data_IF_435999244813
#
_entry.id   IF_435999244813
#
_cell.length_a   1.000
_cell.length_b   1.000
_cell.length_c   1.000
_cell.angle_alpha   90.00
_cell.angle_beta   90.00
_cell.angle_gamma   90.00
#
_symmetry.space_group_name_H-M   'P 1'
#
loop_
_entity.id
_entity.type
_entity.pdbx_description
1 polymer ?
#
# COMPACT_ATOMS: atom_id res chain seq x y z
N UNK A 1 -1.23 -14.46 -4.52
CA UNK A 1 -1.45 -13.42 -4.25
C UNK A 1 0.09 -12.54 -4.65
N UNK A 2 0.28 -11.21 -5.32
CA UNK A 2 1.14 -10.83 -5.47
C UNK A 2 1.72 -8.76 -4.90
N UNK A 3 2.16 -8.78 -4.47
CA UNK A 3 2.26 -6.97 -3.18
C UNK A 3 3.17 -6.09 -4.46
N UNK A 4 2.75 -5.27 -4.93
CA UNK A 4 3.56 -4.27 -5.50
C UNK A 4 3.49 -3.23 -4.77
N UNK A 5 4.77 -2.04 -5.20
CA UNK A 5 5.11 -1.50 -4.12
C UNK A 5 6.46 -0.31 -5.50
N UNK A 6 6.30 1.08 -5.36
CA UNK A 6 7.17 1.64 -5.70
C UNK A 6 7.06 3.21 -5.52
N UNK A 7 9.07 3.47 -5.59
CA UNK A 7 9.00 4.77 -5.52
C UNK A 7 9.11 5.12 -6.55
N UNK A 8 8.62 6.83 -6.90
CA UNK A 8 7.98 7.47 -7.57
C UNK A 8 8.95 8.69 -7.70
N UNK A 9 9.52 9.21 -8.71
CA UNK A 9 10.48 10.34 -8.77
C UNK A 9 10.26 11.25 -10.07
N UNK A 10 8.66 11.92 -9.84
CA UNK A 10 8.21 12.69 -11.13
C UNK A 10 9.11 14.28 -10.91
N UNK A 11 9.32 14.48 -12.21
CA UNK A 11 9.53 16.25 -12.92
C UNK A 11 9.21 16.58 -13.76
N UNK A 12 9.11 17.65 -14.26
CA UNK A 12 8.46 18.22 -15.33
C UNK A 12 8.24 17.59 -17.04
N UNK A 13 9.04 17.36 -17.19
CA UNK A 13 9.60 16.36 -18.40
C UNK A 13 9.78 14.95 -18.59
N UNK A 14 9.78 14.63 -16.96
CA UNK A 14 10.10 13.03 -17.40
C UNK A 14 9.55 12.43 -15.91
N UNK A 15 9.59 11.01 -15.36
CA UNK A 15 9.44 10.53 -14.58
C UNK A 15 10.31 9.30 -14.27
N UNK A 16 10.98 8.52 -12.63
CA UNK A 16 11.82 7.39 -12.74
C UNK A 16 10.59 7.03 -11.57
N UNK A 17 10.55 5.78 -11.93
CA UNK A 17 9.90 4.43 -11.16
C UNK A 17 10.49 3.28 -10.32
N UNK A 18 10.86 3.33 -9.60
CA UNK A 18 11.10 2.08 -9.07
C UNK A 18 10.14 0.96 -8.07
N UNK A 19 10.46 0.17 -8.95
CA UNK A 19 9.28 -0.86 -8.45
C UNK A 19 9.89 -2.12 -7.70
N UNK A 20 9.33 -2.90 -6.61
CA UNK A 20 9.62 -3.76 -6.25
C UNK A 20 8.42 -4.38 -6.29
N UNK A 21 8.36 -6.11 -6.62
CA UNK A 21 7.06 -7.02 -6.36
C UNK A 21 7.89 -8.12 -6.04
N UNK A 22 6.66 -8.81 -5.28
CA UNK A 22 6.80 -9.73 -3.90
C UNK A 22 5.75 -10.11 -4.50
N UNK A 23 5.92 -11.73 -4.31
CA UNK A 23 4.79 -13.31 -5.02
C UNK A 23 4.44 -13.68 -3.78
N UNK A 24 3.49 -13.87 -3.29
CA UNK A 24 3.39 -14.98 -2.35
C UNK A 24 3.35 -16.46 -2.88
N UNK A 25 3.86 -16.84 -2.58
CA UNK A 25 4.56 -18.45 -3.21
C UNK A 25 3.87 -19.26 -2.12
N UNK A 26 3.70 -20.76 -2.27
CA UNK A 26 3.34 -21.60 -1.48
C UNK A 26 1.72 -21.69 -0.73
N UNK A 27 1.69 -21.77 0.78
CA UNK A 27 0.71 -21.58 1.31
C UNK A 27 0.45 -20.10 1.28
N UNK A 28 -0.74 -19.80 0.83
CA UNK A 28 -1.23 -18.02 0.84
C UNK A 28 -2.22 -17.89 1.65
N UNK A 29 -2.27 -16.61 2.30
CA UNK A 29 -3.21 -15.75 3.34
C UNK A 29 -2.93 -16.74 4.75
N UNK A 30 -2.21 -17.25 4.80
CA UNK A 30 -1.25 -17.20 6.12
C UNK A 30 -1.46 -16.38 7.23
N UNK A 31 -1.16 -15.04 6.97
CA UNK A 31 -0.56 -13.63 7.37
C UNK A 31 -2.37 -13.22 7.94
N UNK A 32 -3.17 -13.39 7.11
CA UNK A 32 -4.08 -12.94 7.14
C UNK A 32 -5.31 -13.82 8.27
N UNK A 33 -5.06 -15.34 8.00
CA UNK A 33 -5.57 -15.97 8.76
C UNK A 33 -5.11 -15.98 10.62
N UNK A 34 -4.11 -16.04 10.80
CA UNK A 34 -3.06 -16.00 12.00
C UNK A 34 -3.83 -14.34 12.72
N UNK A 35 -3.56 -13.21 11.92
CA UNK A 35 -4.10 -11.89 12.61
C UNK A 35 -5.75 -11.86 12.65
N UNK A 36 -6.15 -12.64 12.22
CA UNK A 36 -7.68 -12.51 11.79
C UNK A 36 -7.67 -13.46 13.22
N UNK A 37 -7.87 -14.87 13.68
CA UNK A 37 -8.01 -15.50 14.56
C UNK A 37 -7.40 -14.77 15.54
N UNK A 38 -6.25 -13.78 16.44
CA UNK A 38 -5.48 -13.08 16.92
C UNK A 38 -6.68 -12.21 17.67
N UNK A 39 -6.91 -11.65 16.33
CA UNK A 39 -8.22 -10.32 16.67
C UNK A 39 -9.52 -10.81 17.38
N UNK A 40 -9.94 -11.79 17.01
CA UNK A 40 -11.13 -12.49 17.56
C UNK A 40 -11.30 -12.64 18.61
N UNK A 41 -10.11 -13.48 19.08
CA UNK A 41 -9.76 -13.97 20.26
C UNK A 41 -9.43 -12.77 21.53
N UNK A 42 -8.92 -11.90 20.91
CA UNK A 42 -8.81 -10.71 21.37
C UNK A 42 -10.20 -9.61 21.16
N UNK A 43 -11.21 -10.27 20.80
CA UNK A 43 -12.53 -9.46 20.80
C UNK A 43 -12.48 -7.66 19.95
N UNK A 44 -11.22 -7.73 19.58
CA UNK A 44 -11.15 -6.41 18.59
C UNK A 44 -12.04 -6.27 17.17
N UNK A 45 -12.32 -7.90 16.88
CA UNK A 45 -13.21 -7.70 15.65
C UNK A 45 -14.33 -8.60 15.52
N UNK A 46 -15.47 -8.50 15.22
CA UNK A 46 -16.30 -9.75 15.25
C UNK A 46 -17.18 -9.97 14.40
N UNK A 47 -17.88 -11.21 14.19
CA UNK A 47 -19.11 -11.94 13.34
C UNK A 47 -20.46 -10.92 13.53
N UNK A 48 -20.77 -10.30 12.91
CA UNK A 48 -21.96 -9.67 12.58
C UNK A 48 -22.95 -9.62 11.59
N UNK A 49 -24.27 -9.80 11.90
CA UNK A 49 -24.99 -10.00 10.59
C UNK A 49 -24.58 -10.40 9.10
N UNK A 50 -23.52 -11.75 8.86
CA UNK A 50 -22.83 -11.79 7.93
C UNK A 50 -21.62 -10.73 7.43
N UNK A 51 -21.13 -10.05 8.35
CA UNK A 51 -20.15 -9.07 8.09
C UNK A 51 -18.88 -9.40 9.00
N UNK A 52 -17.97 -9.13 8.68
CA UNK A 52 -16.98 -8.78 9.96
C UNK A 52 -16.85 -7.32 9.81
N UNK A 53 -16.86 -7.06 11.47
CA UNK A 53 -16.70 -5.80 11.82
C UNK A 53 -15.35 -5.84 12.26
N UNK A 54 -14.78 -4.20 11.92
CA UNK A 54 -13.78 -3.82 12.49
C UNK A 54 -12.32 -4.52 11.75
N UNK A 55 -12.59 -5.30 10.95
CA UNK A 55 -11.62 -5.74 9.84
C UNK A 55 -10.72 -4.71 9.13
N UNK A 56 -11.23 -3.81 8.07
CA UNK A 56 -11.43 -3.17 7.16
C UNK A 56 -11.03 -1.84 7.90
N UNK A 57 -10.06 -1.11 7.45
CA UNK A 57 -9.79 0.52 7.95
C UNK A 57 -9.04 1.08 6.51
N UNK A 58 -9.44 2.39 6.57
CA UNK A 58 -8.37 3.07 5.41
C UNK A 58 -7.11 3.43 6.15
N UNK A 59 -6.31 2.79 5.84
CA UNK A 59 -4.57 3.56 6.05
C UNK A 59 -4.39 4.83 6.28
N UNK A 60 -4.60 5.50 5.77
CA UNK A 60 -4.33 7.16 6.25
C UNK A 60 -5.28 7.84 6.85
N UNK A 61 -6.55 7.89 7.03
CA UNK A 61 -7.89 8.51 7.57
C UNK A 61 -8.89 7.61 7.82
N UNK A 62 -8.68 7.03 9.04
CA UNK A 62 -9.83 6.59 9.88
C UNK A 62 -11.19 7.22 9.84
N UNK A 63 -11.45 8.11 9.55
CA UNK A 63 -12.81 8.67 9.03
C UNK A 63 -13.11 8.02 7.24
N UNK A 64 -12.63 7.78 6.68
CA UNK A 64 -13.00 7.21 5.53
C UNK A 64 -13.32 5.99 5.65
N UNK A 65 -14.77 5.80 4.94
CA UNK A 65 -15.24 4.20 4.75
C UNK A 65 -16.10 3.81 3.23
N UNK A 66 -15.37 3.19 2.52
CA UNK A 66 -15.16 2.76 1.11
C UNK A 66 -15.05 1.80 0.93
N UNK A 67 -15.32 1.14 -0.62
CA UNK A 67 -15.84 0.27 -0.80
C UNK A 67 -14.78 -1.04 -0.66
N UNK A 68 -13.43 -0.60 -0.72
CA UNK A 68 -12.28 -1.00 -0.71
C UNK A 68 -11.03 -0.42 0.40
N UNK A 69 -11.34 -0.92 1.04
CA UNK A 69 -10.32 -0.55 2.55
C UNK A 69 -8.80 -1.60 2.72
N UNK A 70 -8.01 -1.04 3.35
CA UNK A 70 -7.07 -1.99 3.59
C UNK A 70 -7.57 -3.02 5.11
N UNK A 71 -7.45 -4.00 4.67
CA UNK A 71 -7.57 -5.21 5.99
C UNK A 71 -6.40 -5.21 6.75
N UNK A 72 -6.58 -5.22 8.10
CA UNK A 72 -5.73 -4.58 9.58
C UNK A 72 -4.64 -5.93 9.40
N UNK A 73 -4.71 -6.87 8.95
CA UNK A 73 -3.14 -7.91 8.61
C UNK A 73 -2.36 -7.55 8.00
N UNK A 74 -2.91 -6.14 7.12
CA UNK A 74 -1.49 -5.73 6.44
C UNK A 74 -0.92 -4.54 7.28
N UNK A 75 -0.67 -4.60 8.53
CA UNK A 75 -0.77 -3.34 9.33
C UNK A 75 0.62 -3.37 8.92
N UNK A 76 2.12 -2.51 9.07
CA UNK A 76 3.49 -3.02 9.52
C UNK A 76 3.92 -3.72 10.95
N UNK A 77 2.98 -2.81 12.46
CA UNK A 77 3.72 -3.91 13.19
C UNK A 77 3.41 -5.06 13.13
N UNK A 78 3.01 -6.08 11.98
CA UNK A 78 3.01 -7.54 11.83
C UNK A 78 4.01 -7.80 11.26
N UNK A 79 4.74 -6.95 10.34
CA UNK A 79 5.77 -6.74 9.67
C UNK A 79 7.29 -8.03 10.89
N UNK A 80 7.42 -8.01 12.01
CA UNK A 80 8.01 -8.70 12.55
C UNK A 80 7.56 -10.28 12.96
N UNK A 81 6.50 -10.49 13.32
CA UNK A 81 6.19 -11.87 12.84
C UNK A 81 6.07 -12.46 11.75
N UNK A 82 5.66 -11.79 10.60
CA UNK A 82 6.36 -12.18 9.60
C UNK A 82 6.84 -11.71 8.36
N UNK A 83 8.36 -11.92 8.56
CA UNK A 83 9.24 -11.54 8.05
C UNK A 83 9.62 -12.07 6.49
N UNK A 84 8.94 -12.95 5.95
CA UNK A 84 9.53 -13.63 4.78
C UNK A 84 7.79 -13.44 4.17
N UNK A 85 7.21 -13.10 4.66
CA UNK A 85 6.18 -12.60 3.78
C UNK A 85 5.72 -11.47 2.75
N UNK A 86 5.23 -11.49 1.94
CA UNK A 86 5.94 -10.57 0.24
C UNK A 86 5.54 -9.30 0.84
N UNK A 87 4.69 -8.98 1.68
CA UNK A 87 4.64 -7.64 1.75
C UNK A 87 5.74 -7.17 2.85
N UNK A 88 6.04 -7.61 3.69
CA UNK A 88 6.94 -7.67 4.82
C UNK A 88 8.75 -7.73 4.01
N UNK A 89 8.67 -8.34 3.16
CA UNK A 89 9.55 -8.33 2.32
C UNK A 89 9.89 -6.89 1.69
N UNK A 90 8.76 -6.50 0.66
CA UNK A 90 8.27 -5.61 -0.02
C UNK A 90 8.65 -4.26 -0.05
N UNK A 91 8.23 -4.15 1.65
CA UNK A 91 8.78 -2.71 2.73
C UNK A 91 9.83 -2.85 2.95
N UNK A 92 10.75 -3.83 3.31
CA UNK A 92 12.12 -4.05 3.71
C UNK A 92 12.95 -3.48 2.80
N UNK A 93 12.48 -4.01 1.38
CA UNK A 93 13.35 -3.81 -0.03
C UNK A 93 13.38 -2.07 -0.10
N UNK A 94 11.98 -1.35 -0.30
CA UNK A 94 11.70 -0.64 -0.72
C UNK A 94 12.15 0.28 0.68
N UNK A 95 11.90 -0.17 1.98
CA UNK A 95 12.99 1.08 2.74
C UNK A 95 14.39 1.24 2.21
N UNK A 96 15.26 0.20 2.18
CA UNK A 96 16.43 0.02 1.79
C UNK A 96 16.46 0.66 0.73
N UNK A 97 16.11 0.89 -0.57
CA UNK A 97 15.86 1.40 -1.75
C UNK A 97 15.57 2.88 -1.40
N UNK A 98 15.19 3.47 -0.51
CA UNK A 98 14.67 5.01 -0.55
C UNK A 98 15.99 5.42 0.36
N UNK A 99 16.32 4.82 1.43
CA UNK A 99 17.62 5.01 2.15
C UNK A 99 18.87 5.19 1.36
N UNK A 100 19.15 3.99 0.57
CA UNK A 100 20.22 4.18 -0.24
C UNK A 100 20.29 5.22 -1.80
N UNK A 101 18.87 5.17 -2.28
CA UNK A 101 19.12 5.79 -3.20
C UNK A 101 19.33 7.25 -3.82
N UNK A 102 20.50 7.04 -4.62
CA UNK A 102 21.03 8.50 -5.03
C UNK A 102 20.41 8.63 -6.48
N UNK A 103 20.51 9.98 -6.68
CA UNK A 103 19.72 11.13 -7.60
C UNK A 103 21.31 12.09 -8.40
N UNK A 104 21.59 11.40 -9.89
CA UNK A 104 22.33 12.26 -10.42
C UNK A 104 21.89 13.89 -10.32
N UNK A 105 23.11 14.59 -10.22
CA UNK A 105 23.05 16.35 -9.96
C UNK A 105 22.04 17.02 -11.23
N UNK A 106 22.17 16.06 -12.39
CA UNK A 106 21.72 16.83 -13.59
C UNK A 106 20.10 16.02 -13.13
N UNK A 107 19.42 15.03 -11.83
CA UNK A 107 18.37 14.72 -12.17
C UNK A 107 17.89 15.55 -11.21
N UNK A 108 18.17 15.63 -10.11
CA UNK A 108 18.14 16.46 -8.94
C UNK A 108 17.98 17.87 -9.01
N UNK A 109 18.90 18.78 -9.92
CA UNK A 109 17.89 19.82 -10.73
C UNK A 109 17.32 19.74 -11.58
N UNK A 110 17.00 19.19 -12.53
CA UNK A 110 15.52 18.76 -13.43
C UNK A 110 14.48 19.63 -12.94
N UNK A 111 14.24 20.19 -13.79
CA UNK A 111 12.51 21.17 -13.45
C UNK A 111 11.87 20.80 -12.41
N UNK A 112 11.16 20.72 -11.61
CA UNK A 112 9.76 19.90 -10.34
C UNK A 112 8.76 19.96 -11.29
N UNK A 113 8.04 18.78 -11.24
CA UNK A 113 6.77 18.66 -11.30
C UNK A 113 5.89 19.22 -10.40
N UNK A 114 5.27 20.03 -10.92
CA UNK A 114 3.64 20.91 -10.34
C UNK A 114 2.74 20.69 -10.96
N UNK A 115 2.01 19.97 -9.73
CA UNK A 115 0.57 19.49 -9.74
C UNK A 115 -0.06 20.66 -10.31
N UNK A 116 -1.08 20.49 -12.00
CA UNK A 116 -1.90 21.76 -11.78
C UNK A 116 -3.18 20.96 -12.04
N UNK A 117 -4.05 21.30 -10.73
CA UNK A 117 -5.35 21.47 -11.15
C UNK A 117 -5.94 20.92 -12.13
N UNK A 118 -6.42 20.72 -12.87
CA UNK A 118 -7.09 20.05 -14.21
C UNK A 118 -8.60 21.33 -14.50
N UNK A 119 -8.32 22.31 -14.88
CA UNK A 119 -9.54 23.52 -14.91
C UNK A 119 -10.60 22.88 -15.50
N UNK A 120 -11.44 22.02 -14.87
CA UNK A 120 -12.78 22.04 -15.07
C UNK A 120 -13.54 21.20 -16.32
N UNK A 121 -12.56 20.64 -16.94
CA UNK A 121 -12.83 18.97 -17.74
C UNK A 121 -13.70 18.40 -16.87
N UNK A 122 -14.48 18.05 -17.25
CA UNK A 122 -15.66 16.93 -16.75
C UNK A 122 -14.62 15.41 -17.15
N UNK A 123 -14.81 14.94 -15.99
CA UNK A 123 -13.57 13.49 -16.17
C UNK A 123 -14.56 12.78 -17.39
N UNK A 124 -13.69 11.96 -18.69
CA UNK A 124 -14.27 11.20 -19.40
C UNK A 124 -14.83 10.24 -19.24
N UNK A 125 -15.16 9.87 -18.41
CA UNK A 125 -15.96 8.61 -16.95
C UNK A 125 -17.43 9.51 -17.44
N UNK A 126 -17.91 10.68 -17.05
CA UNK A 126 -18.90 11.08 -16.40
C UNK A 126 -19.50 11.75 -18.02
N UNK A 127 -19.11 10.65 -18.90
CA UNK A 127 -20.38 11.11 -20.50
C UNK A 127 -20.89 9.94 -20.81
N UNK A 128 -21.36 8.99 -20.00
CA UNK A 128 -21.50 7.66 -20.14
C UNK A 128 -23.43 8.02 -18.98
#
# INVERSE_FOLDING_TARGET
MTFIGSLTLPFRDLSYVVKVQCAEEGVTGIRDAVVLDKMLEAGEIEFSGGKMQGWMQDPYDPAVNAPLMRNLSEDIRYDVDFPDHPLSRLRSILGRVQVSLHLAPEIKNAPPFVFTESTGKKPWWNVW
#
